data_IF_534386741902
#
_entry.id   IF_534386741902
#
_cell.length_a   1.000
_cell.length_b   1.000
_cell.length_c   1.000
_cell.angle_alpha   90.00
_cell.angle_beta   90.00
_cell.angle_gamma   90.00
#
_symmetry.space_group_name_H-M   'P 1'
#
loop_
_entity.id
_entity.type
_entity.pdbx_description
1 polymer ?
#
# COMPACT_ATOMS: atom_id res chain seq x y z
N UNK A 1 -20.16 -30.33 -12.39
CA UNK A 1 -20.78 -30.31 -10.85
C UNK A 1 -21.43 -28.67 -11.68
N UNK A 2 -22.12 -28.01 -11.85
CA UNK A 2 -22.81 -26.90 -12.63
C UNK A 2 -23.31 -25.94 -11.06
N UNK A 3 -22.84 -24.97 -10.82
CA UNK A 3 -23.38 -24.53 -9.81
C UNK A 3 -24.58 -23.08 -10.33
N UNK A 4 -25.25 -23.46 -10.84
CA UNK A 4 -26.27 -22.36 -10.74
C UNK A 4 -27.17 -22.36 -9.73
N UNK A 5 -26.89 -20.89 -9.34
CA UNK A 5 -27.81 -21.00 -8.11
C UNK A 5 -27.03 -19.21 -7.08
N UNK A 6 -28.32 -18.75 -6.92
CA UNK A 6 -27.86 -17.01 -6.39
C UNK A 6 -26.32 -17.09 -5.56
N UNK A 7 -25.31 -15.82 -5.37
CA UNK A 7 -24.21 -15.67 -4.92
C UNK A 7 -24.99 -15.14 -3.41
N UNK A 8 -24.94 -16.15 -2.60
CA UNK A 8 -24.72 -15.75 -1.26
C UNK A 8 -24.26 -16.63 -0.28
N UNK A 9 -22.95 -17.51 -1.53
CA UNK A 9 -21.70 -18.16 -0.70
C UNK A 9 -21.01 -17.53 -0.01
N UNK A 10 -20.31 -17.54 1.15
CA UNK A 10 -18.95 -16.96 1.94
C UNK A 10 -17.86 -17.11 0.80
N UNK A 11 -18.16 -18.91 -0.18
CA UNK A 11 -17.17 -18.87 -1.22
C UNK A 11 -17.44 -19.06 -2.48
N UNK A 12 -16.98 -18.28 -3.74
CA UNK A 12 -17.59 -18.15 -5.02
C UNK A 12 -16.75 -18.27 -5.67
N UNK A 13 -17.11 -19.57 -6.90
CA UNK A 13 -16.23 -19.51 -8.36
C UNK A 13 -16.11 -18.36 -8.81
N UNK A 14 -15.41 -17.06 -9.32
CA UNK A 14 -15.60 -16.59 -10.53
C UNK A 14 -14.46 -16.36 -11.44
N UNK A 15 -13.99 -17.46 -11.45
CA UNK A 15 -13.45 -18.06 -12.91
C UNK A 15 -13.15 -19.00 -13.38
N UNK A 16 -12.94 -20.04 -14.05
CA UNK A 16 -12.83 -21.71 -14.21
C UNK A 16 -11.66 -21.84 -12.91
N UNK A 17 -10.77 -21.13 -12.62
CA UNK A 17 -9.55 -21.19 -12.26
C UNK A 17 -9.25 -20.43 -11.03
N UNK A 18 -10.25 -19.95 -10.77
CA UNK A 18 -10.53 -18.70 -9.19
C UNK A 18 -11.34 -18.69 -8.67
N UNK A 19 -11.52 -19.04 -7.42
CA UNK A 19 -12.88 -19.18 -6.49
C UNK A 19 -12.00 -17.81 -5.39
N UNK A 20 -13.12 -17.13 -4.53
CA UNK A 20 -13.13 -15.86 -3.59
C UNK A 20 -13.62 -16.59 -2.75
N UNK A 21 -12.79 -16.31 -0.91
CA UNK A 21 -13.62 -16.32 -0.45
C UNK A 21 -13.61 -15.11 0.71
N UNK A 22 -14.40 -15.42 1.24
CA UNK A 22 -14.98 -14.07 2.24
C UNK A 22 -15.24 -14.85 3.66
N UNK A 23 -14.26 -15.15 4.35
CA UNK A 23 -14.35 -15.51 5.56
C UNK A 23 -13.34 -15.38 5.91
N UNK A 24 -12.92 -15.05 8.08
CA UNK A 24 -11.93 -14.66 8.31
C UNK A 24 -11.49 -15.96 8.07
N UNK A 25 -11.44 -16.96 9.31
CA UNK A 25 -10.48 -18.53 9.15
C UNK A 25 -9.91 -18.72 7.41
N UNK A 26 -10.60 -18.40 6.58
CA UNK A 26 -10.01 -18.26 4.95
C UNK A 26 -8.89 -17.05 4.75
N UNK A 27 -8.75 -15.77 5.60
CA UNK A 27 -7.51 -15.20 5.36
C UNK A 27 -6.55 -15.76 6.30
N UNK A 28 -6.94 -16.29 7.23
CA UNK A 28 -5.45 -17.08 8.34
C UNK A 28 -4.69 -18.02 7.39
N UNK A 29 -5.58 -19.29 6.40
CA UNK A 29 -5.49 -20.21 6.10
C UNK A 29 -4.59 -19.62 4.76
N UNK A 30 -4.55 -19.03 3.98
CA UNK A 30 -4.32 -18.50 2.93
C UNK A 30 -2.71 -17.86 3.14
N UNK A 31 -2.76 -16.69 4.40
CA UNK A 31 -1.37 -15.90 4.32
C UNK A 31 -0.54 -15.94 5.76
N UNK A 32 -1.76 -16.68 6.57
CA UNK A 32 -0.72 -17.35 7.51
C UNK A 32 -0.58 -18.76 7.62
N UNK A 33 -0.50 -19.43 5.95
CA UNK A 33 -0.24 -20.63 6.02
C UNK A 33 1.48 -20.91 6.56
N UNK A 34 2.57 -19.86 6.56
CA UNK A 34 3.95 -20.50 6.51
C UNK A 34 4.16 -20.17 8.43
N UNK A 35 3.15 -19.75 8.89
CA UNK A 35 3.21 -19.31 10.48
C UNK A 35 2.56 -21.00 10.83
N UNK A 36 1.74 -21.73 10.36
CA UNK A 36 1.17 -22.80 10.98
C UNK A 36 2.00 -23.59 10.63
N UNK A 37 3.03 -23.74 9.97
CA UNK A 37 4.22 -24.40 9.36
C UNK A 37 3.21 -25.18 8.43
N UNK A 38 2.50 -24.99 7.65
CA UNK A 38 2.09 -25.37 6.20
C UNK A 38 2.70 -24.92 4.98
N UNK A 39 2.49 -25.41 3.61
CA UNK A 39 3.15 -24.87 2.38
C UNK A 39 2.81 -23.21 2.15
N UNK A 40 3.30 -22.52 1.34
CA UNK A 40 2.65 -21.36 1.54
C UNK A 40 2.20 -20.42 0.31
N UNK A 41 1.08 -20.36 0.53
CA UNK A 41 0.34 -19.72 -1.17
C UNK A 41 1.29 -18.90 -1.76
N UNK A 42 1.92 -19.55 -3.07
CA UNK A 42 2.55 -18.54 -3.75
C UNK A 42 1.68 -17.04 -4.15
N UNK A 43 2.60 -15.91 -4.04
CA UNK A 43 2.05 -15.34 -5.00
C UNK A 43 2.11 -15.24 -6.67
N UNK A 44 1.24 -14.95 -7.44
CA UNK A 44 0.44 -14.50 -8.62
C UNK A 44 1.54 -13.19 -9.32
N UNK A 45 1.93 -13.80 -10.50
CA UNK A 45 2.05 -13.01 -11.28
C UNK A 45 1.76 -11.51 -12.12
N UNK A 46 0.41 -11.56 -11.55
CA UNK A 46 -0.27 -11.04 -12.00
C UNK A 46 0.28 -9.21 -12.03
N UNK A 47 0.87 -8.49 -11.25
CA UNK A 47 1.22 -7.75 -10.34
C UNK A 47 2.25 -7.38 -11.14
N UNK A 48 3.21 -8.46 -11.50
CA UNK A 48 4.98 -8.23 -12.00
C UNK A 48 4.67 -7.46 -13.03
N UNK A 49 5.65 -6.54 -13.63
CA UNK A 49 5.69 -5.42 -14.82
C UNK A 49 6.48 -6.03 -15.73
N UNK A 50 7.13 -7.77 -15.40
CA UNK A 50 7.90 -8.50 -16.30
C UNK A 50 9.81 -7.69 -16.66
N UNK A 51 9.77 -7.64 -15.61
CA UNK A 51 11.12 -6.61 -15.36
C UNK A 51 12.43 -7.94 -15.47
N UNK A 52 12.17 -9.37 -15.16
CA UNK A 52 12.93 -9.73 -14.73
C UNK A 52 13.36 -10.07 -13.15
N UNK A 53 12.87 -8.99 -12.17
CA UNK A 53 13.41 -9.40 -10.69
C UNK A 53 12.04 -8.96 -10.42
N UNK A 54 11.79 -10.20 -9.48
CA UNK A 54 9.98 -9.45 -8.95
C UNK A 54 10.36 -8.77 -7.82
N UNK A 55 11.55 -7.99 -7.32
CA UNK A 55 11.83 -7.30 -5.87
C UNK A 55 11.25 -8.17 -4.76
N UNK A 56 10.60 -7.50 -4.19
CA UNK A 56 9.95 -7.99 -2.72
C UNK A 56 8.35 -8.58 -2.92
N UNK A 57 7.50 -7.39 -3.46
CA UNK A 57 6.22 -7.45 -3.78
C UNK A 57 5.82 -8.73 -4.80
N UNK A 58 6.77 -8.62 -5.65
CA UNK A 58 6.63 -9.74 -6.86
C UNK A 58 6.98 -11.08 -7.15
N UNK A 59 8.21 -11.08 -6.44
CA UNK A 59 8.99 -12.52 -6.25
C UNK A 59 7.79 -13.33 -5.53
N UNK A 60 7.60 -14.81 -6.81
CA UNK A 60 6.81 -15.63 -6.33
C UNK A 60 7.59 -16.85 -5.67
N UNK A 61 9.00 -16.84 -5.41
CA UNK A 61 9.87 -17.83 -4.95
C UNK A 61 9.43 -17.47 -3.37
N UNK A 62 9.18 -18.30 -2.57
CA UNK A 62 9.05 -17.89 -0.80
C UNK A 62 10.33 -17.74 -0.44
N UNK A 63 11.29 -18.61 -0.95
CA UNK A 63 12.55 -18.68 -0.26
C UNK A 63 13.21 -17.15 -0.48
N UNK A 64 13.74 -17.05 -1.87
CA UNK A 64 13.94 -15.36 -2.51
C UNK A 64 13.54 -14.86 -1.78
N UNK A 65 11.85 -14.36 -1.89
CA UNK A 65 11.13 -13.54 -0.78
C UNK A 65 11.85 -13.39 0.67
N UNK A 66 12.04 -14.35 0.94
CA UNK A 66 12.28 -14.39 2.81
C UNK A 66 13.67 -13.65 2.53
N UNK A 67 14.64 -13.93 1.92
CA UNK A 67 16.12 -13.18 1.74
C UNK A 67 15.71 -12.04 1.65
N UNK A 68 15.18 -11.50 0.54
CA UNK A 68 14.84 -10.18 0.13
C UNK A 68 14.39 -9.20 1.59
N UNK A 69 13.25 -10.03 2.26
CA UNK A 69 12.43 -9.41 3.39
C UNK A 69 13.41 -9.24 4.51
N UNK A 70 14.58 -10.23 5.00
CA UNK A 70 15.12 -9.88 5.86
C UNK A 70 16.18 -8.77 5.45
N UNK A 71 16.53 -8.21 4.29
CA UNK A 71 17.14 -7.39 3.83
C UNK A 71 16.45 -5.53 4.47
N UNK A 72 14.99 -5.78 3.94
CA UNK A 72 14.06 -4.71 4.38
C UNK A 72 13.51 -4.68 5.58
N UNK A 73 13.69 -5.65 6.32
CA UNK A 73 12.36 -5.65 7.58
C UNK A 73 13.17 -4.50 8.81
N UNK A 74 14.48 -4.43 8.90
CA UNK A 74 15.14 -3.64 9.78
C UNK A 74 14.75 -2.07 9.44
N UNK A 75 14.93 -1.70 8.49
CA UNK A 75 13.91 -0.36 8.13
C UNK A 75 12.59 0.06 8.46
N UNK A 76 11.99 -1.49 9.01
CA UNK A 76 10.72 -0.68 9.66
C UNK A 76 10.68 -1.36 11.44
N UNK A 77 11.71 -1.32 11.73
CA UNK A 77 12.01 -1.21 12.89
C UNK A 77 11.56 -0.51 13.83
N UNK A 78 11.15 -0.38 15.32
CA UNK A 78 10.43 0.52 16.19
C UNK A 78 11.23 1.88 16.52
N UNK A 79 12.66 1.32 16.45
CA UNK A 79 13.86 2.46 15.88
C UNK A 79 13.88 3.33 14.49
N UNK A 80 13.67 2.28 13.81
CA UNK A 80 13.87 2.74 12.44
C UNK A 80 12.79 3.81 12.06
N UNK A 81 11.93 3.13 12.38
CA UNK A 81 10.33 4.10 12.01
C UNK A 81 10.60 5.64 13.00
N UNK A 82 10.34 5.16 14.41
CA UNK A 82 10.90 6.60 15.37
C UNK A 82 12.01 7.32 14.87
N UNK A 83 12.95 7.41 14.03
CA UNK A 83 13.91 7.86 13.26
C UNK A 83 13.60 8.45 11.91
N UNK A 84 12.48 8.03 11.43
CA UNK A 84 11.55 8.98 10.40
C UNK A 84 10.54 9.99 10.81
N UNK A 85 10.16 10.06 12.08
CA UNK A 85 9.60 10.71 12.62
C UNK A 85 9.39 11.81 12.31
N UNK A 86 10.59 12.69 12.36
CA UNK A 86 11.19 14.43 12.18
C UNK A 86 10.49 14.55 10.49
N UNK A 87 10.57 13.54 9.58
CA UNK A 87 10.58 13.70 8.35
C UNK A 87 8.87 13.08 7.79
N UNK A 88 8.34 12.40 9.12
CA UNK A 88 6.80 12.64 8.62
C UNK A 88 6.31 14.31 8.90
N UNK A 89 6.43 14.41 10.46
CA UNK A 89 6.11 15.32 10.78
C UNK A 89 5.87 16.87 9.84
N UNK A 90 7.40 17.16 9.56
CA UNK A 90 7.30 17.59 8.33
C UNK A 90 6.50 18.12 7.08
N UNK A 91 6.27 17.15 6.74
CA UNK A 91 5.28 16.70 5.46
C UNK A 91 4.47 16.83 6.06
N UNK A 92 3.66 16.65 6.79
CA UNK A 92 2.50 16.81 7.72
C UNK A 92 1.94 18.26 8.17
N UNK A 93 2.78 18.85 8.92
CA UNK A 93 2.74 20.48 8.86
C UNK A 93 2.68 20.90 7.63
N UNK A 94 3.80 20.60 6.48
CA UNK A 94 3.37 21.74 5.48
C UNK A 94 2.06 21.44 4.69
N UNK A 95 1.35 20.20 4.64
CA UNK A 95 -0.08 19.88 4.86
C UNK A 95 -0.63 21.11 5.27
N UNK A 96 -0.74 20.47 6.50
CA UNK A 96 -1.73 21.66 7.66
C UNK A 96 -1.63 22.90 7.22
N UNK A 97 -0.40 23.39 7.39
CA UNK A 97 -0.60 24.92 6.97
C UNK A 97 -1.10 25.19 5.66
N UNK A 98 -0.74 24.66 4.54
CA UNK A 98 -1.56 24.24 3.26
C UNK A 98 -3.11 24.28 3.11
N UNK A 99 -3.60 23.67 3.95
CA UNK A 99 -5.22 23.27 4.23
C UNK A 99 -5.39 24.54 4.97
N UNK A 100 -4.74 25.59 5.95
CA UNK A 100 -4.92 26.46 6.58
C UNK A 100 -5.36 27.90 5.80
N UNK A 101 -4.67 27.70 4.79
CA UNK A 101 -4.06 28.68 3.57
C UNK A 101 -5.51 28.83 2.84
N UNK A 102 -5.61 27.60 2.18
CA UNK A 102 -6.53 27.51 1.19
C UNK A 102 -8.26 27.02 2.13
N UNK A 103 -8.04 26.06 2.82
CA UNK A 103 -9.21 25.89 3.78
C UNK A 103 -9.94 26.91 4.02
N UNK A 104 -11.16 26.87 3.79
CA UNK A 104 -12.43 28.28 4.05
C UNK A 104 -12.79 29.02 2.81
N UNK A 105 -11.97 28.78 1.81
CA UNK A 105 -12.54 29.60 0.20
C UNK A 105 -13.79 29.19 0.13
N UNK A 106 -14.73 29.70 -0.83
CA UNK A 106 -16.08 29.31 -1.38
C UNK A 106 -16.13 28.28 -2.36
N UNK A 107 -15.08 27.79 -3.31
CA UNK A 107 -14.45 26.74 -4.33
C UNK A 107 -14.10 24.79 -3.51
N UNK A 108 -14.23 25.50 -1.79
CA UNK A 108 -13.72 23.94 -1.40
C UNK A 108 -12.17 23.43 -1.94
N UNK A 109 -11.48 22.74 -1.39
CA UNK A 109 -10.32 21.74 -1.59
C UNK A 109 -10.89 20.30 -2.30
N UNK A 110 -9.80 20.07 -3.32
CA UNK A 110 -9.66 18.52 -3.74
C UNK A 110 -8.78 17.64 -3.23
N UNK A 111 -9.23 17.73 -2.06
CA UNK A 111 -8.37 17.16 -1.05
C UNK A 111 -7.92 15.72 -1.62
N UNK A 112 -8.39 14.99 -2.47
CA UNK A 112 -7.86 14.03 -3.11
C UNK A 112 -6.42 14.41 -3.33
N UNK A 113 -6.36 14.88 -3.77
CA UNK A 113 -5.22 15.67 -5.04
C UNK A 113 -4.20 16.00 -3.89
N UNK A 114 -4.80 16.78 -2.83
CA UNK A 114 -3.68 16.90 -2.03
C UNK A 114 -3.29 15.77 -1.23
N UNK A 115 -3.92 14.85 -1.25
CA UNK A 115 -3.49 13.54 0.04
C UNK A 115 -2.46 13.52 -1.04
N UNK A 116 -2.78 13.05 -2.20
CA UNK A 116 -2.12 12.24 -2.80
C UNK A 116 -0.33 13.60 -3.18
N UNK A 117 -0.24 14.50 -2.96
CA UNK A 117 1.12 15.24 -3.05
C UNK A 117 1.56 14.73 -1.68
N UNK A 118 0.78 14.60 -0.75
CA UNK A 118 1.46 14.75 0.77
C UNK A 118 1.65 13.25 0.61
N UNK A 119 1.34 12.46 0.33
CA UNK A 119 1.63 11.02 0.31
C UNK A 119 2.95 10.37 -0.88
N UNK A 120 2.70 11.39 -1.67
CA UNK A 120 4.21 11.01 -2.73
C UNK A 120 5.51 11.74 -2.34
N UNK A 121 4.79 12.99 -1.75
CA UNK A 121 6.02 14.02 -1.16
C UNK A 121 6.72 13.12 0.11
N UNK A 122 6.30 12.75 0.85
CA UNK A 122 6.83 11.60 2.24
C UNK A 122 7.05 10.22 1.12
N UNK A 123 6.49 9.44 0.34
CA UNK A 123 6.74 8.68 0.11
C UNK A 123 8.54 8.51 -0.91
N UNK A 124 8.60 9.40 -1.19
CA UNK A 124 9.69 9.97 -2.21
C UNK A 124 10.64 10.20 -1.68
N UNK A 125 10.24 10.83 -0.09
CA UNK A 125 11.79 11.10 0.91
C UNK A 125 12.09 9.92 1.81
N UNK A 126 11.11 9.09 2.07
CA UNK A 126 11.26 7.91 2.32
C UNK A 126 12.05 7.01 1.86
N UNK A 127 11.55 7.21 0.66
CA UNK A 127 12.82 6.05 -0.63
C UNK A 127 13.44 6.23 -1.05
N UNK A 128 13.59 7.71 -1.78
CA UNK A 128 14.83 7.87 -2.41
C UNK A 128 15.66 9.38 -1.29
N UNK A 129 15.34 9.30 -0.53
CA UNK A 129 15.76 10.80 0.19
C UNK A 129 15.77 11.82 -1.13
N UNK A 130 14.80 12.13 -1.41
CA UNK A 130 14.09 13.02 -2.59
C UNK A 130 13.41 13.99 -1.93
N UNK A 131 12.98 15.42 -1.90
CA UNK A 131 12.69 16.62 -1.72
C UNK A 131 11.20 16.18 -3.41
N UNK A 132 10.48 16.05 -3.32
CA UNK A 132 9.49 16.21 -4.74
C UNK A 132 9.22 17.54 -4.96
N UNK A 133 8.63 18.21 -3.86
CA UNK A 133 7.87 19.29 -3.52
C UNK A 133 6.53 19.99 -4.24
N UNK A 134 5.93 18.55 -4.52
CA UNK A 134 4.22 18.92 -4.84
C UNK A 134 3.51 19.76 -4.52
N UNK A 135 3.44 19.57 -2.89
CA UNK A 135 3.10 20.23 -2.63
C UNK A 135 3.25 22.01 -2.39
N UNK A 136 4.41 22.23 -2.49
CA UNK A 136 4.66 23.13 -2.24
C UNK A 136 4.49 24.10 -3.82
N UNK A 137 4.70 23.44 -4.61
CA UNK A 137 4.98 23.80 -5.94
C UNK A 137 3.26 23.82 -6.41
N UNK A 138 2.52 23.35 -5.81
CA UNK A 138 0.94 22.59 -6.25
C UNK A 138 0.97 21.94 -7.45
N UNK A 139 1.20 21.14 -8.07
CA UNK A 139 2.10 20.73 -9.40
C UNK A 139 2.40 19.37 -9.12
N UNK A 140 1.87 18.25 -9.72
CA UNK A 140 2.29 17.25 -9.85
C UNK A 140 4.14 17.01 -10.31
N UNK A 141 4.99 16.60 -9.93
CA UNK A 141 6.28 16.28 -10.49
C UNK A 141 6.14 15.29 -11.68
N UNK A 142 7.30 15.66 -12.78
CA UNK A 142 7.55 14.90 -13.84
C UNK A 142 7.64 13.44 -13.67
N UNK A 143 8.40 13.18 -12.60
CA UNK A 143 8.31 11.44 -11.88
C UNK A 143 6.58 10.53 -11.87
N UNK A 144 6.15 11.52 -11.16
CA UNK A 144 4.42 10.92 -10.83
C UNK A 144 3.79 11.07 -12.17
N UNK A 145 3.71 12.29 -12.58
CA UNK A 145 3.46 12.38 -13.99
C UNK A 145 3.54 10.91 -14.93
N UNK A 146 4.87 10.90 -15.02
CA UNK A 146 5.26 9.76 -15.96
C UNK A 146 4.97 8.33 -15.71
N UNK A 147 4.43 8.08 -14.24
CA UNK A 147 4.20 6.66 -13.29
C UNK A 147 2.74 6.80 -13.51
N UNK A 148 2.05 7.62 -13.39
CA UNK A 148 0.32 7.96 -13.92
C UNK A 148 0.43 7.12 -15.21
N UNK A 149 0.74 7.69 -16.33
CA UNK A 149 1.12 7.68 -17.48
C UNK A 149 1.15 6.41 -17.78
N UNK A 150 1.48 5.51 -17.17
CA UNK A 150 1.90 3.73 -17.23
C UNK A 150 0.87 3.10 -16.98
N UNK A 151 -0.30 3.89 -16.19
CA UNK A 151 -1.24 2.69 -15.77
C UNK A 151 -2.44 1.97 -16.66
N UNK A 152 -2.23 3.12 -17.90
CA UNK A 152 -3.06 1.66 -19.10
C UNK A 152 -2.37 0.27 -19.22
N UNK A 153 -0.93 0.61 -19.45
CA UNK A 153 -0.01 -0.36 -19.95
C UNK A 153 0.26 -1.19 -18.94
N UNK A 154 0.14 -1.06 -17.37
CA UNK A 154 0.17 -1.91 -16.60
C UNK A 154 -1.34 -2.75 -16.57
N UNK A 155 -2.36 -2.39 -16.34
CA UNK A 155 -3.87 -2.80 -17.27
C UNK A 155 -3.69 -3.51 -18.14
N UNK A 156 -3.12 -3.16 -19.42
CA UNK A 156 -2.76 -4.02 -20.40
C UNK A 156 -1.86 -5.43 -20.18
N UNK A 157 -1.26 -5.21 -19.41
CA UNK A 157 -0.54 -6.36 -18.94
C UNK A 157 -1.08 -7.03 -17.84
N UNK A 158 -2.19 -6.79 -17.05
CA UNK A 158 -2.58 -7.90 -16.13
C UNK A 158 -3.57 -8.08 -17.03
N UNK A 159 -4.22 -7.75 -17.82
CA UNK A 159 -5.28 -8.57 -18.59
C UNK A 159 -4.62 -9.44 -19.68
N UNK A 160 -3.84 -9.29 -20.54
CA UNK A 160 -2.91 -10.41 -20.75
C UNK A 160 -2.31 -11.31 -20.27
N UNK A 161 -2.17 -11.48 -18.91
CA UNK A 161 -1.77 -12.75 -18.40
C UNK A 161 -2.74 -12.89 -17.65
N UNK A 162 -3.61 -12.47 -17.38
CA UNK A 162 -5.85 -13.40 -17.10
C UNK A 162 -6.02 -13.55 -18.26
N UNK A 163 -5.48 -13.13 -19.75
CA UNK A 163 -6.71 -13.65 -20.96
C UNK A 163 -5.71 -14.17 -21.78
N UNK A 164 -4.29 -15.09 -21.69
CA UNK A 164 -3.04 -15.09 -22.74
C UNK A 164 -3.72 -15.23 -24.31
N UNK A 165 -4.63 -15.67 -24.73
CA UNK A 165 -5.20 -16.31 -25.88
C UNK A 165 -5.85 -14.41 -26.47
N UNK A 166 -6.10 -13.62 -25.92
CA UNK A 166 -6.32 -12.29 -25.93
C UNK A 166 -5.51 -11.08 -25.89
N UNK A 167 -4.20 -11.66 -25.49
CA UNK A 167 -2.73 -10.90 -25.18
C UNK A 167 -2.59 -10.38 -26.77
N UNK A 168 -2.40 -11.09 -27.51
CA UNK A 168 -2.33 -10.24 -29.11
C UNK A 168 -3.09 -9.03 -29.53
N UNK A 169 -4.43 -8.99 -28.37
CA UNK A 169 -5.38 -7.48 -29.20
C UNK A 169 -4.48 -6.71 -27.90
N UNK A 170 -3.76 -6.66 -27.31
CA UNK A 170 -2.92 -5.96 -26.21
C UNK A 170 -2.53 -4.53 -27.16
N UNK A 171 -2.01 -5.33 -28.24
CA UNK A 171 -0.95 -4.46 -29.24
C UNK A 171 -1.80 -3.45 -29.41
N UNK A 172 -3.04 -3.53 -30.45
CA UNK A 172 -3.94 -2.62 -30.48
C UNK A 172 -4.43 -1.55 -29.50
N UNK A 173 -3.69 -1.76 -27.85
CA UNK A 173 -4.26 -1.01 -27.33
C UNK A 173 -2.73 0.09 -26.85
N UNK A 174 -1.68 -0.86 -27.49
CA UNK A 174 -0.03 0.15 -27.01
C UNK A 174 0.37 0.36 -28.37
N UNK A 175 0.11 1.82 -27.84
CA UNK A 175 0.88 3.21 -28.47
C UNK A 175 2.19 3.31 -27.81
N UNK A 176 2.78 3.56 -29.39
CA UNK A 176 4.30 3.94 -28.87
C UNK A 176 4.76 4.77 -28.20
N UNK A 177 3.77 5.77 -27.95
CA UNK A 177 3.88 7.00 -26.64
C UNK A 177 3.60 6.40 -25.44
N UNK A 178 2.85 5.35 -25.15
CA UNK A 178 3.02 4.41 -23.99
C UNK A 178 3.91 3.58 -23.80
N UNK A 179 4.99 3.07 -24.65
CA UNK A 179 6.05 2.19 -24.55
C UNK A 179 7.16 3.44 -23.85
N UNK A 180 6.66 4.49 -24.94
CA UNK A 180 7.88 5.91 -24.36
C UNK A 180 8.23 6.35 -23.05
N UNK A 181 6.65 5.95 -22.48
CA UNK A 181 6.58 6.40 -21.31
C UNK A 181 6.99 5.52 -20.07
N UNK A 182 6.62 4.34 -20.67
CA UNK A 182 7.29 2.94 -19.60
C UNK A 182 9.06 3.37 -19.86
N UNK A 183 9.56 3.46 -20.96
CA UNK A 183 10.85 3.50 -20.58
C UNK A 183 11.54 4.95 -19.88
N UNK A 184 10.73 6.13 -19.97
CA UNK A 184 11.02 7.48 -19.72
C UNK A 184 10.75 6.92 -17.69
N UNK A 185 10.09 6.56 -17.51
CA UNK A 185 9.59 5.91 -16.14
C UNK A 185 10.93 5.01 -15.54
N UNK A 186 11.23 4.14 -16.45
CA UNK A 186 12.02 3.35 -15.91
C UNK A 186 13.91 4.32 -15.67
N UNK A 187 14.14 4.86 -16.96
CA UNK A 187 14.98 5.50 -17.16
C UNK A 187 15.33 6.44 -15.11
N UNK A 188 14.00 7.23 -15.22
CA UNK A 188 13.88 8.21 -13.71
C UNK A 188 13.72 7.61 -12.66
N UNK A 189 13.07 6.54 -12.64
CA UNK A 189 13.84 5.59 -11.24
C UNK A 189 15.23 4.90 -11.24
N UNK A 190 15.79 4.84 -12.11
CA UNK A 190 17.08 4.28 -12.20
C UNK A 190 17.91 5.14 -11.81
N UNK A 191 17.77 6.86 -12.17
CA UNK A 191 18.51 7.75 -12.16
C UNK A 191 18.19 8.34 -10.26
N UNK A 192 16.98 8.08 -9.63
CA UNK A 192 16.93 8.33 -8.70
C UNK A 192 17.30 6.98 -7.55
N UNK A 193 17.55 6.00 -8.17
CA UNK A 193 18.28 4.65 -7.06
C UNK A 193 20.00 5.17 -7.41
N UNK A 194 20.15 5.59 -8.53
CA UNK A 194 21.42 5.74 -8.60
C UNK A 194 22.26 6.78 -7.62
N UNK A 195 21.37 8.06 -8.10
CA UNK A 195 21.55 9.30 -6.94
C UNK A 195 21.63 8.69 -5.43
N UNK A 196 20.94 8.12 -5.26
CA UNK A 196 20.30 7.59 -3.91
C UNK A 196 21.69 6.80 -3.62
N UNK A 197 22.45 5.92 -4.06
CA UNK A 197 23.55 4.72 -4.21
C UNK A 197 24.73 5.78 -3.88
N UNK A 198 25.23 6.96 -4.45
CA UNK A 198 25.84 7.74 -4.78
C UNK A 198 26.21 8.71 -3.40
N UNK A 199 25.18 9.06 -2.89
CA UNK A 199 24.66 10.11 -2.20
C UNK A 199 25.34 9.10 -0.57
N UNK A 200 25.03 7.79 -0.56
CA UNK A 200 25.04 6.94 0.67
C UNK A 200 26.13 7.91 1.85
N UNK A 201 25.75 7.66 3.09
CA UNK A 201 25.98 8.28 4.68
C UNK A 201 25.99 9.55 3.58
N UNK A 202 25.64 10.28 3.17
CA UNK A 202 25.19 12.24 3.22
C UNK A 202 24.12 12.44 3.35
N UNK A 203 22.93 11.86 3.65
CA UNK A 203 21.33 11.59 4.21
C UNK A 203 21.22 12.72 5.24
N UNK A 204 19.98 13.56 4.97
CA UNK A 204 19.91 14.63 5.93
C UNK A 204 19.14 14.09 6.64
N UNK A 205 18.14 12.68 7.06
CA UNK A 205 17.64 12.59 7.49
C UNK A 205 17.07 10.87 7.56
N UNK A 206 17.35 9.63 8.48
CA UNK A 206 17.33 8.27 7.65
C UNK A 206 15.71 7.95 6.85
N UNK A 207 16.00 7.33 5.97
CA UNK A 207 15.20 6.40 4.97
C UNK A 207 15.36 5.18 4.68
N UNK A 208 14.91 4.21 3.90
CA UNK A 208 14.82 3.26 3.60
C UNK A 208 16.09 2.65 3.02
N UNK A 209 16.49 3.19 2.04
CA UNK A 209 18.39 3.00 1.78
C UNK A 209 19.03 2.73 2.51
N UNK A 210 19.33 3.56 3.76
CA UNK A 210 20.12 3.64 4.59
C UNK A 210 19.96 2.84 5.74
N UNK A 211 18.85 1.68 5.82
CA UNK A 211 18.91 0.11 5.97
C UNK A 211 19.24 -0.81 5.05
N UNK A 212 18.77 -0.53 4.25
CA UNK A 212 19.26 -1.47 2.78
C UNK A 212 20.32 -1.88 2.67
N UNK A 213 20.82 -0.22 1.94
CA UNK A 213 21.93 -0.26 1.57
C UNK A 213 23.51 0.64 2.49
N UNK A 214 23.39 0.46 3.68
CA UNK A 214 24.18 1.22 4.49
C UNK A 214 25.52 1.82 4.37
N UNK A 215 26.33 2.65 4.43
CA UNK A 215 27.24 3.31 4.17
C UNK A 215 28.39 2.41 4.50
N UNK A 216 28.91 2.27 5.16
CA UNK A 216 29.75 0.78 5.37
C UNK A 216 29.51 -0.21 4.55
N UNK A 217 28.59 -0.41 3.78
CA UNK A 217 28.36 -2.07 2.70
C UNK A 217 29.10 -1.61 1.55
N UNK A 218 29.39 -3.08 1.09
CA UNK A 218 29.92 -2.85 -0.76
C UNK A 218 29.14 -2.04 -1.36
N UNK A 219 29.13 -1.06 -2.66
CA UNK A 219 28.63 -0.88 -3.32
C UNK A 219 27.76 -2.10 -4.35
N UNK A 220 26.61 -1.79 -4.78
CA UNK A 220 26.00 -2.90 -5.68
C UNK A 220 26.96 -2.41 -7.06
N UNK A 221 27.20 -3.55 -7.56
CA UNK A 221 28.88 -3.53 -8.57
C UNK A 221 28.22 -4.07 -9.51
N UNK A 222 27.15 -5.27 -9.10
CA UNK A 222 26.86 -6.11 -10.90
C UNK A 222 25.27 -5.13 -11.27
N UNK A 223 24.90 -5.20 -12.55
CA UNK A 223 23.58 -4.69 -13.33
C UNK A 223 22.75 -5.42 -12.33
N UNK A 224 22.85 -6.50 -12.18
CA UNK A 224 21.90 -7.78 -11.25
C UNK A 224 21.41 -6.50 -10.32
N UNK A 225 22.18 -6.87 -9.12
CA UNK A 225 22.01 -5.89 -8.07
C UNK A 225 21.41 -4.37 -8.26
N UNK A 226 21.68 -3.81 -8.88
CA UNK A 226 21.33 -2.42 -9.35
C UNK A 226 19.91 -2.86 -9.82
N UNK A 227 19.39 -3.41 -10.80
CA UNK A 227 18.02 -3.88 -11.38
C UNK A 227 17.42 -4.19 -9.94
N UNK A 228 17.73 -4.80 -9.22
CA UNK A 228 16.87 -5.86 -7.59
C UNK A 228 17.19 -4.26 -6.76
N UNK A 229 17.35 -3.54 -6.32
CA UNK A 229 17.24 -2.08 -5.76
C UNK A 229 16.84 -0.76 -6.40
N UNK A 230 16.16 -1.38 -7.85
CA UNK A 230 16.04 -0.25 -8.66
C UNK A 230 14.13 -0.53 -8.19
N UNK A 231 13.66 -2.06 -8.54
CA UNK A 231 12.25 -2.94 -8.21
C UNK A 231 12.15 -2.51 -6.81
N UNK A 232 13.00 -2.82 -5.81
CA UNK A 232 12.64 -2.62 -4.38
C UNK A 232 11.94 -1.25 -4.12
N UNK A 233 13.03 -0.30 -4.42
CA UNK A 233 12.70 1.04 -4.52
C UNK A 233 11.83 1.66 -4.92
N UNK A 234 11.09 0.99 -6.27
CA UNK A 234 9.86 1.24 -6.80
C UNK A 234 8.84 1.00 -6.08
N UNK A 235 8.92 0.06 -5.85
CA UNK A 235 7.61 -1.10 -4.67
C UNK A 235 7.72 -0.20 -3.06
N UNK A 236 9.12 -0.01 -2.91
CA UNK A 236 8.50 1.17 -1.44
C UNK A 236 7.65 2.23 -1.50
N UNK A 237 8.34 2.97 -2.77
CA UNK A 237 7.73 4.43 -2.87
C UNK A 237 6.09 3.96 -3.22
N UNK A 238 5.66 3.26 -4.06
CA UNK A 238 4.24 2.92 -5.03
C UNK A 238 3.28 2.46 -3.18
N UNK A 239 3.99 1.76 -2.47
CA UNK A 239 3.01 1.34 -1.06
C UNK A 239 3.34 2.06 -0.79
N UNK A 240 3.93 2.83 -0.53
CA UNK A 240 4.48 4.37 0.52
C UNK A 240 3.09 5.45 0.46
N UNK A 241 3.04 5.46 -1.14
CA UNK A 241 1.81 6.26 -0.81
C UNK A 241 0.65 6.34 -1.32
N UNK A 242 0.20 5.46 -1.79
CA UNK A 242 -0.78 4.86 -2.61
C UNK A 242 -2.05 4.46 -1.17
N UNK A 243 -1.49 3.29 -0.55
CA UNK A 243 -2.06 3.23 0.66
C UNK A 243 -2.42 4.05 1.38
N UNK A 244 -1.42 5.07 1.97
CA UNK A 244 -1.72 6.10 2.53
C UNK A 244 -2.47 6.95 2.07
N UNK A 245 -2.51 7.78 0.60
CA UNK A 245 -3.56 8.35 0.50
C UNK A 245 -5.06 7.85 0.78
N UNK A 246 -5.36 6.77 0.16
CA UNK A 246 -6.76 6.07 0.29
C UNK A 246 -7.16 6.10 1.63
N UNK A 247 -6.33 5.59 2.67
CA UNK A 247 -6.40 5.67 4.39
C UNK A 247 -6.67 6.87 4.78
N UNK A 248 -5.88 8.25 4.35
CA UNK A 248 -6.67 9.82 4.75
C UNK A 248 -7.60 9.89 4.36
N UNK A 249 -8.11 9.60 2.72
CA UNK A 249 -9.34 10.14 2.51
C UNK A 249 -10.48 9.48 2.97
N UNK A 250 -10.19 7.85 3.25
CA UNK A 250 -11.23 7.65 3.79
C UNK A 250 -11.35 8.07 5.86
N UNK A 251 -10.36 8.43 6.10
CA UNK A 251 -10.78 9.12 7.41
C UNK A 251 -11.58 10.41 7.31
N UNK A 252 -10.72 11.54 6.60
CA UNK A 252 -11.42 12.90 6.36
C UNK A 252 -12.73 12.49 5.70
N UNK A 253 -13.32 11.70 4.63
CA UNK A 253 -14.51 10.96 4.54
C UNK A 253 -15.67 10.94 6.00
N UNK A 254 -15.38 9.67 6.11
CA UNK A 254 -16.11 9.44 7.58
C UNK A 254 -16.34 10.84 8.60
N UNK A 255 -15.30 11.37 8.93
CA UNK A 255 -15.28 12.61 9.23
C UNK A 255 -16.03 13.99 8.78
N UNK A 256 -15.99 13.85 8.02
CA UNK A 256 -17.16 14.75 7.40
C UNK A 256 -18.30 14.51 7.09
N UNK A 257 -18.81 12.79 6.82
CA UNK A 257 -19.88 12.76 7.16
C UNK A 257 -20.50 12.44 8.36
N UNK A 258 -19.69 11.63 9.39
CA UNK A 258 -20.39 11.86 10.44
C UNK A 258 -20.38 12.97 11.73
N UNK A 259 -20.82 13.92 11.76
CA UNK A 259 -20.17 14.75 12.53
C UNK A 259 -20.11 14.29 14.61
N UNK A 260 -20.63 13.32 14.77
CA UNK A 260 -20.91 12.99 16.27
C UNK A 260 -19.38 12.44 16.33
N UNK A 261 -18.94 11.25 15.10
CA UNK A 261 -17.68 10.94 15.09
C UNK A 261 -16.38 11.69 15.18
N UNK A 262 -17.00 12.90 14.69
CA UNK A 262 -15.61 13.81 14.27
C UNK A 262 -15.32 14.84 16.01
N UNK A 263 -17.00 15.02 16.52
CA UNK A 263 -17.34 16.10 17.69
C UNK A 263 -16.10 14.76 19.08
N UNK A 264 -16.37 13.42 18.78
CA UNK A 264 -15.67 12.54 20.07
C UNK A 264 -14.05 12.51 19.21
N UNK A 265 -13.95 12.58 18.57
CA UNK A 265 -12.49 12.34 18.37
C UNK A 265 -11.68 13.78 18.52
N UNK A 266 -12.09 14.95 18.33
CA UNK A 266 -11.83 16.05 18.36
C UNK A 266 -11.57 16.42 20.10
N UNK A 267 -12.81 15.88 20.61
CA UNK A 267 -13.07 15.53 22.02
C UNK A 267 -12.11 15.21 22.78
N UNK A 268 -11.86 13.78 22.30
CA UNK A 268 -10.69 13.00 22.75
C UNK A 268 -9.39 13.29 22.61
N UNK A 269 -8.92 13.71 21.21
CA UNK A 269 -7.70 15.27 21.19
C UNK A 269 -7.31 16.24 22.13
N UNK A 270 -8.33 17.18 21.83
CA UNK A 270 -8.10 18.54 22.80
C UNK A 270 -8.27 17.84 23.86
N UNK A 271 -8.56 17.12 24.71
CA UNK A 271 -8.50 16.80 26.09
C UNK A 271 -6.93 16.28 26.64
N UNK A 272 -6.41 15.69 25.96
CA UNK A 272 -5.66 14.86 26.12
C UNK A 272 -4.08 15.92 25.72
N UNK A 273 -4.04 16.73 24.64
CA UNK A 273 -2.69 17.80 24.32
C UNK A 273 -3.17 19.01 24.17
N UNK A 274 -2.48 19.90 24.87
CA UNK A 274 -2.55 21.29 25.33
C UNK A 274 -2.05 21.77 24.05
N UNK A 275 -1.17 21.48 23.35
CA UNK A 275 -0.57 22.13 22.19
C UNK A 275 -0.46 21.07 21.02
N UNK A 276 -0.23 21.19 19.80
CA UNK A 276 0.14 20.54 18.40
C UNK A 276 1.79 19.44 18.59
N UNK A 277 2.59 20.82 19.72
CA UNK A 277 3.48 19.68 19.47
C UNK A 277 3.53 18.39 20.61
N UNK A 278 2.58 18.48 21.49
CA UNK A 278 2.69 17.47 22.60
C UNK A 278 2.54 16.04 21.49
N UNK A 279 1.86 16.54 20.50
CA UNK A 279 1.02 14.80 19.51
C UNK A 279 2.57 14.78 19.20
N UNK A 280 2.41 13.45 19.53
CA UNK A 280 3.78 12.78 19.22
C UNK A 280 3.60 10.79 19.20
N UNK A 281 4.25 10.10 17.96
CA UNK A 281 3.85 8.59 18.18
C UNK A 281 3.63 7.71 19.52
N UNK A 282 4.44 8.01 20.33
CA UNK A 282 4.23 7.37 21.78
C UNK A 282 2.75 8.26 22.68
N UNK A 283 2.87 9.14 22.18
CA UNK A 283 1.55 9.69 23.00
C UNK A 283 0.29 9.45 22.64
N UNK A 284 0.24 8.90 20.90
CA UNK A 284 -0.94 8.52 20.15
C UNK A 284 -1.57 7.18 20.65
N UNK A 285 -0.48 6.73 21.11
CA UNK A 285 -0.53 4.71 21.90
C UNK A 285 -2.11 4.60 22.61
N UNK A 286 -2.46 5.44 23.57
CA UNK A 286 -3.12 5.66 24.35
C UNK A 286 -4.53 6.16 24.02
N UNK A 287 -4.59 6.33 22.51
CA UNK A 287 -5.89 7.48 22.45
C UNK A 287 -7.31 6.20 22.04
N UNK A 288 -7.78 5.81 22.89
CA UNK A 288 -8.47 4.48 22.83
C UNK A 288 -9.88 5.13 21.36
N UNK A 289 -10.24 6.29 20.81
CA UNK A 289 -11.28 6.52 20.36
C UNK A 289 -10.46 6.67 19.13
N UNK A 290 -9.36 7.52 19.02
CA UNK A 290 -8.64 7.38 17.72
C UNK A 290 -8.24 6.39 17.37
N UNK A 291 -8.05 5.21 18.18
CA UNK A 291 -7.21 3.74 17.65
C UNK A 291 -8.73 3.22 16.74
N UNK A 292 -9.63 3.04 18.05
CA UNK A 292 -11.02 2.60 16.97
C UNK A 292 -11.71 2.95 15.88
N UNK A 293 -11.56 4.28 15.94
CA UNK A 293 -11.66 5.18 14.49
C UNK A 293 -10.73 5.11 13.00
N UNK A 294 -9.66 5.02 13.76
CA UNK A 294 -8.53 4.04 12.85
C UNK A 294 -8.75 2.81 11.88
N UNK A 295 -9.25 1.44 12.75
CA UNK A 295 -9.41 0.67 12.88
C UNK A 295 -10.89 0.32 11.89
N UNK A 296 -11.63 1.09 12.58
CA UNK A 296 -12.95 1.36 11.64
C UNK A 296 -13.43 1.89 10.30
N UNK A 297 -12.59 2.68 10.06
CA UNK A 297 -11.70 3.28 8.48
C UNK A 297 -11.52 2.35 8.43
N UNK A 298 -10.27 1.37 8.33
CA UNK A 298 -9.39 0.07 7.66
C UNK A 298 -10.76 -0.89 7.39
N UNK A 299 -11.53 -1.26 8.41
CA UNK A 299 -12.91 -2.11 7.92
C UNK A 299 -13.73 -1.54 7.13
N UNK A 300 -14.07 -0.32 7.13
CA UNK A 300 -15.25 0.17 5.54
C UNK A 300 -14.26 0.27 4.85
N UNK A 301 -13.07 0.98 4.38
CA UNK A 301 -12.39 1.51 3.37
C UNK A 301 -11.08 1.01 3.31
N UNK A 302 -10.62 -0.32 2.64
CA UNK A 302 -9.39 -0.67 3.41
C UNK A 302 -8.63 -0.56 1.77
N UNK A 303 -7.22 -0.21 1.85
CA UNK A 303 -6.88 -0.25 0.56
C UNK A 303 -6.51 -1.60 0.11
N UNK A 304 -6.86 -2.15 -0.76
CA UNK A 304 -6.72 -3.75 -1.29
C UNK A 304 -8.13 -4.52 -0.91
N UNK A 305 -9.29 -3.44 -1.00
CA UNK A 305 -10.66 -4.41 -0.80
C UNK A 305 -10.98 -5.90 -1.40
N UNK A 306 -9.62 -6.16 -2.56
CA UNK A 306 -10.20 -7.37 -3.26
C UNK A 306 -9.30 -8.09 -3.08
N UNK A 307 -8.18 -8.42 -2.05
CA UNK A 307 -7.32 -9.40 -1.90
C UNK A 307 -6.48 -9.15 -2.87
N UNK A 308 -4.82 -9.73 -1.93
CA UNK A 308 -3.65 -10.19 -3.25
C UNK A 308 -3.74 -11.52 -3.34
N UNK A 309 -4.06 -12.19 -4.90
CA UNK A 309 -4.12 -12.74 -5.67
C UNK A 309 -2.93 -13.85 -5.07
N UNK A 310 -3.47 -15.32 -4.81
CA UNK A 310 -2.43 -16.42 -4.53
C UNK A 310 -2.45 -17.63 -5.25
N UNK A 311 -2.04 -18.66 -5.50
CA UNK A 311 -1.70 -19.97 -6.12
C UNK A 311 -1.49 -21.09 -4.67
N UNK A 312 -2.49 -22.02 -4.68
CA UNK A 312 -2.94 -23.05 -3.72
C UNK A 312 -1.79 -24.17 -4.05
N UNK A 313 -0.99 -24.28 -2.74
CA UNK A 313 -0.11 -25.64 -3.10
C UNK A 313 -0.82 -27.00 -3.04
N UNK A 314 -2.21 -26.95 -2.99
CA UNK A 314 -3.26 -28.17 -2.68
C UNK A 314 -3.44 -28.02 -1.23
N UNK A 315 -4.29 -27.59 -0.95
CA UNK A 315 -4.85 -27.30 0.76
C UNK A 315 -6.25 -27.14 0.99
N UNK A 316 -6.40 -27.21 2.35
CA UNK A 316 -7.62 -27.00 2.81
C UNK A 316 -7.54 -26.19 3.25
N UNK A 317 -8.80 -25.17 3.42
CA UNK A 317 -8.84 -23.94 3.63
C UNK A 317 -10.78 -23.77 3.63
N UNK A 318 -10.70 -23.01 4.91
CA UNK A 318 -12.01 -22.84 6.21
C UNK A 318 -13.18 -24.54 5.42
N UNK A 319 -12.32 -25.49 5.72
CA UNK A 319 -13.06 -26.87 5.68
C UNK A 319 -13.09 -27.43 3.90
N UNK A 320 -12.79 -26.89 2.97
CA UNK A 320 -12.73 -26.84 1.31
C UNK A 320 -11.47 -26.59 1.19
N UNK A 321 -11.01 -28.13 0.51
CA UNK A 321 -10.18 -28.63 -0.53
C UNK A 321 -10.21 -27.60 -1.81
N UNK A 322 -8.70 -26.95 -1.84
CA UNK A 322 -8.41 -26.15 -2.76
C UNK A 322 -7.22 -26.80 -3.67
N UNK A 323 -7.77 -27.78 -4.90
CA UNK A 323 -6.42 -27.74 -5.83
C UNK A 323 -5.70 -27.23 -6.22
N UNK A 324 -4.16 -27.74 -5.86
CA UNK A 324 -2.71 -26.90 -6.45
C UNK A 324 -2.98 -26.14 -7.86
N UNK A 325 -2.40 -25.27 -7.70
CA UNK A 325 -2.24 -24.49 -9.02
C UNK A 325 -3.54 -23.49 -9.25
N UNK A 326 -4.67 -23.53 -8.63
CA UNK A 326 -5.90 -22.90 -8.77
C UNK A 326 -5.44 -21.52 -8.28
N UNK A 327 -5.60 -20.36 -8.62
CA UNK A 327 -5.95 -18.92 -8.66
C UNK A 327 -6.71 -18.57 -7.54
N UNK A 328 -6.50 -17.90 -6.42
CA UNK A 328 -7.80 -17.83 -5.55
C UNK A 328 -7.17 -16.25 -5.03
N UNK A 329 -8.54 -15.51 -4.82
CA UNK A 329 -8.86 -14.20 -4.06
C UNK A 329 -9.68 -14.32 -2.83
N UNK A 330 -8.81 -13.28 -1.85
CA UNK A 330 -9.94 -12.93 -0.58
C UNK A 330 -10.38 -11.88 -0.54
N UNK A 331 -11.62 -11.80 -0.70
CA UNK A 331 -12.53 -10.35 -0.67
C UNK A 331 -12.62 -9.76 0.87
N UNK A 332 -11.39 -8.83 1.51
CA UNK A 332 -11.77 -8.08 3.12
C UNK A 332 -12.95 -7.18 2.97
N UNK A 333 -13.51 -6.91 1.54
CA UNK A 333 -14.59 -6.28 1.36
C UNK A 333 -15.50 -7.44 1.45
N UNK A 334 -15.67 -7.95 1.00
CA UNK A 334 -17.03 -8.79 1.17
C UNK A 334 -17.04 -9.42 3.15
N UNK A 335 -15.82 -8.93 3.99
CA UNK A 335 -16.37 -9.69 5.28
C UNK A 335 -16.69 -8.44 6.10
N UNK A 336 -16.17 -7.04 5.74
CA UNK A 336 -16.59 -6.39 6.62
C UNK A 336 -17.89 -5.68 6.84
N UNK A 337 -18.83 -5.61 6.03
CA UNK A 337 -20.53 -5.36 6.48
C UNK A 337 -21.08 -6.22 7.31
N UNK A 338 -20.54 -7.68 7.01
CA UNK A 338 -21.24 -8.57 7.59
C UNK A 338 -21.60 -8.63 9.50
N UNK A 339 -22.77 -8.14 9.89
CA UNK A 339 -23.04 -7.58 11.14
C UNK A 339 -22.71 -9.04 12.31
N UNK A 340 -22.86 -10.40 11.51
CA UNK A 340 -22.58 -11.43 12.26
C UNK A 340 -20.87 -12.29 13.12
N UNK A 341 -19.88 -11.59 11.91
CA UNK A 341 -18.81 -11.88 12.50
C UNK A 341 -17.47 -10.90 12.56
N UNK A 342 -18.16 -9.85 13.36
CA UNK A 342 -17.44 -8.88 14.26
C UNK A 342 -17.44 -9.26 15.86
N UNK A 343 -16.24 -9.51 16.36
CA UNK A 343 -16.09 -9.17 17.70
C UNK A 343 -16.96 -7.78 18.63
N UNK A 344 -17.91 -8.36 19.84
CA UNK A 344 -18.76 -6.92 19.99
C UNK A 344 -18.07 -5.46 19.75
N UNK A 345 -19.36 -4.92 18.72
CA UNK A 345 -19.13 -3.38 18.75
C UNK A 345 -18.23 -3.14 19.73
N UNK A 346 -17.08 -2.73 19.30
CA UNK A 346 -15.86 -1.64 20.24
C UNK A 346 -16.41 -0.06 20.28
N UNK A 347 -16.83 0.36 21.14
CA UNK A 347 -17.14 1.36 21.79
C UNK A 347 -17.85 2.53 21.06
N UNK A 348 -19.51 2.01 20.51
CA UNK A 348 -20.28 2.76 19.98
C UNK A 348 -21.83 2.87 21.40
N UNK A 349 -21.11 2.32 22.54
CA UNK A 349 -21.95 2.21 23.66
C UNK A 349 -21.56 2.63 24.91
N UNK A 350 -20.56 3.63 25.00
CA UNK A 350 -20.79 4.55 26.19
C UNK A 350 -20.56 6.02 25.74
N UNK A 351 -21.96 6.37 25.27
CA UNK A 351 -22.11 7.73 25.98
C UNK A 351 -22.07 8.46 27.34
N UNK A 352 -21.62 9.39 27.70
CA UNK A 352 -21.78 10.30 28.88
C UNK A 352 -23.26 9.86 29.26
N UNK A 353 -23.53 9.11 30.68
CA UNK A 353 -24.78 9.24 31.64
C UNK A 353 -24.72 10.57 32.19
#
# INVERSE_FOLDING_TARGET
MVFGGCYSGEVVRVAPNEVVFSTPQAALDIYNAAAMGRETWVKTDLMDFGTGDGGFIWEEDPIKRREVAKKIVPAFSTKAVRAKQATVHMYIDLFVDKMKEIGGKAEGVEITKWLLWLSVDMSADLTYGREMHQMRDEKNSVFLETLLGTNLLGTLMQVSKKFPLLSPLALLFTSPKLLKLLSKFSKLNSEEVQKRIDNRGMTKHPDFFDYMLPANSPAPTSKKQKVHLEQVAFQLFIAGFDPVQITFYGCLFFLVKEPSVYANLVGEIRTEFQSYSDITPESLVNLEYLQAFIQETFRMYYPGATGFPRRSPGATVDGIYVPKGLLRNHSQFALFPRPAQLPSRALVAKGPS
#
